data_IF_966997274286
#
_entry.id   IF_966997274286
#
_cell.length_a   1.000
_cell.length_b   1.000
_cell.length_c   1.000
_cell.angle_alpha   90.00
_cell.angle_beta   90.00
_cell.angle_gamma   90.00
#
_symmetry.space_group_name_H-M   'P 1'
#
loop_
_entity.id
_entity.type
_entity.pdbx_description
1 polymer ?
#
# COMPACT_ATOMS: atom_id res chain seq x y z
N UNK A 1 -27.77 -17.41 6.62
CA UNK A 1 -26.37 -18.15 5.89
C UNK A 1 -25.14 -18.96 6.83
N UNK A 2 -25.26 -18.54 7.94
CA UNK A 2 -24.24 -19.56 8.73
C UNK A 2 -24.79 -20.54 9.28
N UNK A 3 -26.18 -20.94 9.02
CA UNK A 3 -26.75 -22.72 9.80
C UNK A 3 -26.21 -23.12 8.60
N UNK A 4 -26.28 -23.05 6.88
CA UNK A 4 -26.15 -23.46 6.11
C UNK A 4 -24.94 -24.45 6.29
N UNK A 5 -23.63 -23.80 6.46
CA UNK A 5 -21.94 -24.01 6.14
C UNK A 5 -21.51 -25.14 7.71
N UNK A 6 -22.75 -25.38 8.78
CA UNK A 6 -22.37 -25.93 9.84
C UNK A 6 -23.13 -27.52 9.28
N UNK A 7 -24.36 -27.39 8.80
CA UNK A 7 -25.28 -29.04 8.13
C UNK A 7 -24.34 -29.57 7.53
N UNK A 8 -23.64 -28.89 6.46
CA UNK A 8 -22.44 -29.28 5.52
C UNK A 8 -21.38 -29.62 5.92
N UNK A 9 -20.98 -29.17 7.07
CA UNK A 9 -19.77 -30.09 7.61
C UNK A 9 -19.82 -31.33 8.50
N UNK A 10 -21.32 -30.89 9.50
CA UNK A 10 -21.91 -31.90 9.78
C UNK A 10 -21.72 -33.25 9.27
N UNK A 11 -22.78 -33.26 7.96
CA UNK A 11 -23.17 -34.22 6.95
C UNK A 11 -21.94 -35.20 6.43
N UNK A 12 -20.47 -34.09 6.16
CA UNK A 12 -19.44 -34.30 5.25
C UNK A 12 -18.96 -35.67 6.45
N UNK A 13 -18.70 -34.89 7.86
CA UNK A 13 -18.02 -35.68 9.35
C UNK A 13 -18.65 -37.43 9.68
N UNK A 14 -20.10 -36.98 9.67
CA UNK A 14 -21.00 -38.49 9.43
C UNK A 14 -20.65 -39.17 8.17
N UNK A 15 -20.43 -38.57 7.20
CA UNK A 15 -20.37 -40.04 5.88
C UNK A 15 -18.67 -40.19 5.94
N UNK A 16 -17.47 -39.56 6.60
CA UNK A 16 -16.45 -40.16 7.03
C UNK A 16 -16.59 -41.26 8.10
N UNK A 17 -17.46 -40.99 8.98
CA UNK A 17 -17.48 -42.02 9.97
C UNK A 17 -18.16 -43.17 9.50
N UNK A 18 -19.10 -42.89 8.84
CA UNK A 18 -19.50 -44.37 8.27
C UNK A 18 -18.54 -45.32 7.16
N UNK A 19 -18.07 -43.98 6.98
CA UNK A 19 -17.10 -45.44 5.97
C UNK A 19 -15.56 -45.73 6.57
N UNK A 20 -15.48 -45.38 7.59
CA UNK A 20 -14.60 -45.90 8.61
C UNK A 20 -15.29 -47.06 9.39
N UNK A 21 -16.23 -47.14 9.93
CA UNK A 21 -17.21 -47.95 10.06
C UNK A 21 -17.66 -49.22 9.48
N UNK A 22 -17.87 -48.88 7.95
CA UNK A 22 -17.86 -50.07 6.97
C UNK A 22 -16.93 -51.02 6.75
N UNK A 23 -15.41 -50.70 6.85
CA UNK A 23 -14.45 -51.48 7.00
C UNK A 23 -13.97 -52.55 8.01
N UNK A 24 -14.87 -52.31 9.03
CA UNK A 24 -14.66 -53.10 10.04
C UNK A 24 -15.69 -54.36 10.37
N UNK A 25 -15.93 -54.95 9.14
CA UNK A 25 -16.40 -56.48 9.52
C UNK A 25 -15.67 -57.41 9.71
N UNK A 26 -15.56 -58.19 10.79
CA UNK A 26 -14.49 -59.06 11.47
C UNK A 26 -14.91 -60.82 10.73
N UNK A 27 -13.75 -61.18 10.09
CA UNK A 27 -14.31 -62.22 9.67
C UNK A 27 -12.98 -63.04 10.80
N UNK A 28 -13.87 -63.99 11.09
CA UNK A 28 -12.91 -64.96 12.09
C UNK A 28 -12.49 -66.63 11.89
N UNK A 29 -11.75 -66.24 10.61
CA UNK A 29 -10.64 -67.35 10.68
C UNK A 29 -9.71 -67.05 9.42
N UNK A 30 -8.67 -66.89 10.24
CA UNK A 30 -6.87 -67.15 9.88
C UNK A 30 -6.43 -66.01 10.60
N UNK A 31 -4.93 -67.01 11.18
CA UNK A 31 -4.04 -66.79 11.51
C UNK A 31 -2.95 -66.15 10.79
N UNK A 32 -3.02 -64.59 10.54
CA UNK A 32 -1.69 -64.36 9.74
C UNK A 32 -1.49 -62.45 10.45
N UNK A 33 -0.14 -62.79 10.83
CA UNK A 33 0.76 -61.78 10.99
C UNK A 33 0.78 -60.16 11.05
N UNK A 34 0.74 -59.43 11.87
CA UNK A 34 0.27 -58.19 12.44
C UNK A 34 1.28 -57.57 11.17
N UNK A 35 0.74 -57.25 9.77
CA UNK A 35 1.49 -55.94 9.33
C UNK A 35 1.56 -54.72 9.86
N UNK A 36 3.29 -54.60 9.99
CA UNK A 36 3.97 -53.23 10.03
C UNK A 36 3.77 -51.96 9.79
N UNK A 37 3.03 -52.13 8.45
CA UNK A 37 2.81 -50.72 7.98
C UNK A 37 1.11 -50.40 8.08
N UNK A 38 0.58 -51.25 8.75
CA UNK A 38 -0.90 -50.69 8.97
C UNK A 38 -0.87 -49.92 10.11
N UNK A 39 0.27 -50.29 11.28
CA UNK A 39 0.45 -49.65 12.01
C UNK A 39 0.76 -48.23 11.99
N UNK A 40 2.17 -47.99 11.15
CA UNK A 40 2.90 -46.73 10.74
C UNK A 40 1.38 -46.00 10.06
N UNK A 41 0.39 -46.35 9.32
CA UNK A 41 -0.19 -45.51 8.87
C UNK A 41 -1.88 -45.25 9.41
N UNK A 42 -2.02 -46.11 10.74
CA UNK A 42 -2.67 -45.18 11.96
C UNK A 42 -2.02 -44.20 12.49
N UNK A 43 -1.01 -44.45 12.68
CA UNK A 43 -0.06 -43.63 13.59
C UNK A 43 0.27 -42.03 13.11
N UNK A 44 0.25 -42.67 11.52
CA UNK A 44 0.28 -41.25 10.94
C UNK A 44 -0.79 -40.43 10.61
N UNK A 45 -1.63 -41.18 10.91
CA UNK A 45 -3.09 -40.04 10.46
C UNK A 45 -3.53 -39.67 11.89
N UNK A 46 -3.17 -40.75 12.63
CA UNK A 46 -3.68 -39.51 14.45
C UNK A 46 -2.22 -38.66 14.51
N UNK A 47 -0.64 -38.64 14.17
CA UNK A 47 -0.10 -37.39 14.26
C UNK A 47 -0.92 -36.21 13.27
N UNK A 48 -1.45 -36.62 11.68
CA UNK A 48 -2.21 -35.42 10.95
C UNK A 48 -3.65 -34.84 11.95
N UNK A 49 -3.60 -35.46 12.21
CA UNK A 49 -5.17 -35.06 13.04
C UNK A 49 -4.70 -34.53 14.28
N UNK A 50 -3.64 -34.07 14.80
CA UNK A 50 -3.45 -33.83 16.17
C UNK A 50 -2.43 -31.87 15.70
N UNK A 51 -1.58 -32.64 14.69
CA UNK A 51 -1.29 -31.44 14.00
C UNK A 51 -2.53 -30.58 13.47
N UNK A 52 -3.64 -31.09 12.93
CA UNK A 52 -4.87 -30.72 12.64
C UNK A 52 -5.27 -30.02 13.05
N UNK A 53 -5.72 -30.24 15.20
CA UNK A 53 -5.79 -29.73 16.20
C UNK A 53 -5.59 -28.52 16.97
N UNK A 54 -4.20 -28.33 16.31
CA UNK A 54 -3.34 -27.48 17.07
C UNK A 54 -3.15 -26.16 16.17
N UNK A 55 -4.04 -26.73 15.16
CA UNK A 55 -4.00 -25.19 13.74
C UNK A 55 -5.21 -24.15 14.22
N UNK A 56 -5.93 -24.98 15.38
CA UNK A 56 -7.16 -24.04 15.70
C UNK A 56 -7.05 -23.15 16.82
N UNK A 57 -5.79 -23.37 17.64
CA UNK A 57 -5.75 -22.02 18.30
C UNK A 57 -4.85 -21.00 18.18
N UNK A 58 -4.23 -20.76 17.12
CA UNK A 58 -4.22 -19.29 16.15
C UNK A 58 -5.29 -18.36 16.26
N UNK A 59 -6.43 -18.89 15.91
CA UNK A 59 -7.63 -17.94 15.73
C UNK A 59 -8.61 -17.71 16.90
N UNK A 60 -7.84 -18.33 18.33
CA UNK A 60 -8.61 -18.09 19.54
C UNK A 60 -7.67 -17.13 20.43
N UNK A 61 -6.47 -16.29 20.06
CA UNK A 61 -5.64 -15.61 20.46
C UNK A 61 -5.80 -14.36 20.14
N UNK A 62 -6.42 -13.52 18.77
CA UNK A 62 -6.80 -12.50 18.07
C UNK A 62 -7.89 -12.31 18.60
N UNK A 63 -9.39 -13.30 19.08
CA UNK A 63 -10.34 -12.78 19.00
C UNK A 63 -10.27 -12.04 20.48
N UNK A 64 -9.75 -12.86 21.72
CA UNK A 64 -9.53 -12.09 22.72
C UNK A 64 -8.77 -10.68 22.93
N UNK A 65 -8.08 -10.52 21.71
CA UNK A 65 -7.13 -8.94 21.61
C UNK A 65 -7.84 -8.31 21.08
N UNK A 66 -8.77 -8.24 19.95
CA UNK A 66 -9.96 -7.60 19.33
C UNK A 66 -10.54 -6.76 20.96
N UNK A 67 -11.62 -7.53 21.75
CA UNK A 67 -12.34 -7.63 22.73
C UNK A 67 -11.45 -6.55 23.84
N UNK A 68 -10.30 -7.07 24.12
CA UNK A 68 -9.19 -6.12 25.35
C UNK A 68 -8.97 -4.53 24.36
N UNK A 69 -8.92 -4.70 23.18
CA UNK A 69 -8.48 -3.36 22.33
C UNK A 69 -10.09 -2.12 22.33
N UNK A 70 -11.03 -3.43 22.47
CA UNK A 70 -12.41 -2.48 22.46
C UNK A 70 -12.24 -1.93 23.50
N UNK A 71 -12.51 -2.76 24.66
CA UNK A 71 -12.35 -1.92 26.26
C UNK A 71 -11.37 -0.79 26.64
N UNK A 72 -10.00 -0.92 26.04
CA UNK A 72 -9.59 0.31 26.52
C UNK A 72 -9.27 1.34 25.68
N UNK A 73 -10.15 1.36 24.31
CA UNK A 73 -9.99 2.73 23.55
C UNK A 73 -11.52 3.47 23.64
N UNK A 74 -12.45 2.59 23.94
CA UNK A 74 -13.97 3.37 23.90
C UNK A 74 -13.87 4.60 24.98
N UNK A 75 -12.99 4.52 25.98
CA UNK A 75 -13.30 5.45 27.13
C UNK A 75 -12.63 6.98 26.45
N UNK A 76 -11.58 7.22 25.19
CA UNK A 76 -11.08 8.16 24.57
C UNK A 76 -11.74 8.21 23.23
N UNK A 77 -11.94 7.43 22.84
CA UNK A 77 -12.55 7.35 20.84
C UNK A 77 -14.09 6.59 20.84
N UNK A 78 -14.77 7.84 19.83
CA UNK A 78 -16.34 6.36 19.71
C UNK A 78 -15.79 5.49 18.54
N UNK A 79 -17.00 4.64 17.88
CA UNK A 79 -16.69 3.60 17.51
C UNK A 79 -16.46 4.06 16.07
N UNK A 80 -16.74 4.92 15.36
CA UNK A 80 -16.50 5.82 14.09
C UNK A 80 -15.45 6.16 13.79
N UNK A 81 -14.60 6.80 15.20
CA UNK A 81 -13.60 7.40 14.95
C UNK A 81 -12.50 6.18 15.24
N UNK A 82 -12.48 5.21 15.99
CA UNK A 82 -12.19 4.26 15.81
C UNK A 82 -11.93 3.47 14.72
N UNK A 83 -12.97 3.25 13.62
CA UNK A 83 -12.77 3.11 12.68
C UNK A 83 -12.47 3.85 11.55
N UNK A 84 -12.60 5.09 11.74
CA UNK A 84 -11.78 5.93 10.99
C UNK A 84 -9.97 5.58 10.97
N UNK A 85 -9.60 5.31 12.24
CA UNK A 85 -8.36 5.60 12.47
C UNK A 85 -7.91 4.17 11.92
N UNK A 86 -8.44 2.97 12.02
CA UNK A 86 -8.08 1.72 11.20
C UNK A 86 -8.39 1.64 9.82
N UNK A 87 -8.76 2.42 8.88
CA UNK A 87 -9.01 2.72 7.58
C UNK A 87 -8.31 3.63 6.75
N UNK A 88 -7.02 3.08 6.65
CA UNK A 88 -6.13 3.97 5.55
C UNK A 88 -7.26 4.83 4.18
N UNK A 89 -6.71 6.16 4.09
CA UNK A 89 -7.08 6.63 3.15
C UNK A 89 -6.45 6.70 1.74
N UNK A 90 -5.34 5.72 1.61
CA UNK A 90 -4.69 5.14 0.41
C UNK A 90 -4.32 4.03 0.60
N UNK A 91 -4.68 2.95 -0.03
CA UNK A 91 -4.15 1.37 0.74
C UNK A 91 -3.01 0.47 -0.45
N UNK A 92 -3.10 1.44 -1.71
CA UNK A 92 -1.80 0.98 -2.34
C UNK A 92 -0.44 0.17 -1.80
N UNK A 93 -0.47 -0.87 -1.97
CA UNK A 93 1.35 -0.99 -1.48
C UNK A 93 1.43 -2.13 -1.92
N UNK A 94 2.69 -3.38 -1.51
CA UNK A 94 3.48 -3.99 -2.43
C UNK A 94 2.81 -5.39 -2.96
N UNK A 95 1.69 -6.00 -2.22
CA UNK A 95 0.87 -7.21 -2.96
C UNK A 95 -0.49 -6.62 -4.05
N UNK A 96 -0.41 -5.45 -4.21
CA UNK A 96 -0.80 -5.00 -5.70
C UNK A 96 -0.28 -4.67 -6.86
N UNK A 97 1.17 -4.74 -6.48
CA UNK A 97 2.40 -4.89 -7.29
C UNK A 97 1.96 -6.16 -8.37
N UNK A 98 2.22 -6.17 -9.33
CA UNK A 98 2.42 -7.52 -10.47
C UNK A 98 3.72 -8.20 -9.74
N UNK A 99 4.26 -8.71 -9.28
CA UNK A 99 5.53 -9.59 -8.69
C UNK A 99 6.54 -10.48 -9.61
N UNK A 100 4.83 -11.42 -10.04
CA UNK A 100 5.85 -12.25 -11.14
C UNK A 100 6.24 -11.50 -13.05
N UNK A 101 5.81 -10.38 -13.28
CA UNK A 101 5.39 -10.22 -14.37
C UNK A 101 6.53 -8.94 -14.66
N UNK A 102 8.18 -9.10 -13.97
CA UNK A 102 8.91 -8.38 -14.19
C UNK A 102 10.06 -8.75 -15.05
N UNK A 103 11.22 -7.61 -15.21
CA UNK A 103 12.34 -7.67 -15.91
C UNK A 103 13.52 -7.80 -15.07
N UNK A 104 14.51 -8.29 -15.28
CA UNK A 104 15.88 -8.24 -14.09
C UNK A 104 16.34 -6.43 -14.29
N UNK A 105 17.11 -6.20 -13.65
CA UNK A 105 17.54 -4.70 -13.73
C UNK A 105 18.15 -4.44 -14.72
N UNK A 106 19.28 -5.03 -15.28
CA UNK A 106 19.88 -5.25 -16.24
C UNK A 106 19.15 -5.41 -17.60
N UNK A 107 18.21 -5.40 -17.68
CA UNK A 107 17.40 -5.52 -18.84
C UNK A 107 17.35 -4.09 -19.81
N UNK A 108 17.77 -4.36 -21.22
CA UNK A 108 17.91 -2.83 -21.71
C UNK A 108 19.24 -2.00 -21.54
N UNK A 109 19.93 -2.46 -20.44
CA UNK A 109 21.16 -1.87 -20.06
C UNK A 109 22.00 -1.09 -21.05
N UNK A 110 22.19 -1.97 -22.46
CA UNK A 110 22.70 -1.19 -23.46
C UNK A 110 21.77 -0.53 -24.87
N UNK A 111 20.28 -0.16 -24.74
CA UNK A 111 19.45 0.35 -25.16
C UNK A 111 19.77 1.74 -25.53
N UNK A 112 19.67 2.06 -26.54
CA UNK A 112 19.15 3.53 -27.05
C UNK A 112 17.52 4.17 -26.46
N UNK A 113 17.65 4.83 -25.31
CA UNK A 113 16.56 5.47 -24.45
C UNK A 113 16.46 6.95 -25.13
N UNK A 114 15.23 7.16 -25.72
CA UNK A 114 14.36 8.33 -26.40
C UNK A 114 13.87 8.74 -24.81
N UNK A 115 14.70 10.46 -24.67
CA UNK A 115 14.44 11.40 -23.87
C UNK A 115 12.85 11.79 -24.42
N UNK A 116 12.36 11.80 -22.90
CA UNK A 116 10.45 12.46 -23.03
C UNK A 116 10.72 13.72 -22.80
N UNK A 117 11.73 14.50 -22.41
CA UNK A 117 12.21 16.06 -22.66
C UNK A 117 12.26 16.28 -24.37
N UNK A 118 13.05 15.36 -24.85
CA UNK A 118 12.47 15.53 -26.70
C UNK A 118 11.51 15.84 -27.49
N UNK A 119 10.33 14.99 -26.78
CA UNK A 119 8.93 14.71 -27.05
C UNK A 119 7.96 15.64 -26.53
N UNK A 120 8.41 16.48 -25.69
CA UNK A 120 7.56 17.33 -24.71
C UNK A 120 6.12 17.81 -25.67
N UNK A 121 6.44 18.37 -26.68
CA UNK A 121 5.91 18.93 -27.97
C UNK A 121 4.75 18.04 -28.23
N UNK A 122 4.85 16.69 -27.58
CA UNK A 122 3.60 15.77 -28.15
C UNK A 122 3.00 15.06 -27.15
N UNK A 123 3.25 16.01 -25.76
CA UNK A 123 2.79 15.67 -24.84
C UNK A 123 1.14 16.46 -24.74
N UNK A 124 0.15 15.56 -24.34
CA UNK A 124 -1.29 16.15 -23.85
C UNK A 124 -1.27 15.82 -22.80
N UNK A 125 -2.83 16.60 -21.76
CA UNK A 125 -3.32 16.13 -20.69
C UNK A 125 -3.97 14.93 -20.69
N UNK A 126 -4.69 14.84 -21.93
CA UNK A 126 -5.54 13.59 -22.17
C UNK A 126 -4.82 12.50 -21.95
N UNK A 127 -4.22 12.26 -22.89
CA UNK A 127 -2.83 10.94 -23.53
C UNK A 127 -1.73 10.96 -22.65
N UNK A 128 -1.34 11.78 -22.02
CA UNK A 128 0.14 11.93 -21.74
C UNK A 128 1.34 11.78 -23.09
N UNK A 129 2.23 10.99 -23.12
CA UNK A 129 3.22 10.84 -23.90
C UNK A 129 2.72 9.71 -24.99
N UNK A 130 2.64 10.08 -26.16
CA UNK A 130 2.03 8.99 -27.47
C UNK A 130 2.98 7.63 -27.56
N UNK A 131 3.47 6.58 -27.09
CA UNK A 131 5.06 6.07 -26.84
C UNK A 131 4.64 5.00 -28.48
N UNK A 132 5.63 4.48 -29.15
CA UNK A 132 5.63 3.57 -29.99
C UNK A 132 6.63 2.54 -29.54
N UNK A 133 6.64 1.29 -29.87
CA UNK A 133 7.61 0.48 -29.83
C UNK A 133 9.05 0.85 -29.33
N UNK A 134 10.00 1.02 -27.79
CA UNK A 134 11.04 1.57 -28.22
C UNK A 134 11.56 1.27 -26.37
N UNK A 135 12.62 2.20 -26.32
CA UNK A 135 13.02 2.26 -24.52
C UNK A 135 12.77 4.35 -24.71
N UNK A 136 12.87 4.62 -23.62
CA UNK A 136 12.18 5.96 -23.36
C UNK A 136 13.28 5.83 -21.86
N UNK A 137 12.75 7.81 -21.45
CA UNK A 137 13.29 8.01 -19.74
C UNK A 137 13.15 9.29 -19.98
N UNK A 138 13.09 9.42 -18.95
CA UNK A 138 12.06 10.67 -17.86
C UNK A 138 12.62 11.27 -16.69
N UNK A 139 12.08 12.24 -15.95
CA UNK A 139 12.70 12.79 -14.91
C UNK A 139 11.27 13.06 -14.06
N UNK A 140 10.37 12.91 -13.13
CA UNK A 140 9.08 13.55 -13.10
C UNK A 140 9.07 13.67 -11.71
N UNK A 141 8.78 14.82 -11.07
CA UNK A 141 7.86 15.21 -9.86
C UNK A 141 7.13 14.15 -9.42
N UNK A 142 7.67 13.70 -8.13
CA UNK A 142 6.14 12.81 -7.35
C UNK A 142 6.36 13.30 -5.66
N UNK A 143 5.19 12.28 -5.41
CA UNK A 143 4.63 12.56 -3.99
C UNK A 143 4.33 11.48 -3.03
N UNK A 144 5.34 11.77 -1.73
CA UNK A 144 5.15 10.90 -0.71
C UNK A 144 3.66 10.25 -0.38
N UNK A 145 3.11 9.22 -0.44
CA UNK A 145 2.13 8.48 -0.09
C UNK A 145 1.71 8.01 1.32
N UNK A 146 3.03 7.93 2.17
CA UNK A 146 3.02 7.41 3.42
C UNK A 146 4.03 8.24 4.05
N UNK A 147 3.13 8.89 5.35
CA UNK A 147 4.58 9.66 6.61
C UNK A 147 4.97 8.10 7.68
N UNK A 148 5.16 8.45 7.94
CA UNK A 148 5.74 8.06 9.11
C UNK A 148 6.87 6.68 9.09
N UNK A 149 7.16 6.57 7.25
CA UNK A 149 8.24 5.65 6.85
C UNK A 149 9.30 5.79 6.25
N UNK A 150 10.68 5.42 5.74
CA UNK A 150 11.89 5.98 5.66
C UNK A 150 11.38 6.24 4.12
N UNK A 151 12.38 7.04 3.61
CA UNK A 151 12.61 7.55 2.26
C UNK A 151 12.98 6.54 1.51
N UNK A 152 12.82 7.26 -0.07
CA UNK A 152 13.39 5.75 -0.60
C UNK A 152 14.63 5.93 -0.68
N UNK A 153 15.34 4.88 -0.71
CA UNK A 153 16.70 3.91 0.13
C UNK A 153 17.44 3.69 -1.68
N UNK A 154 18.21 2.89 -1.62
CA UNK A 154 19.47 3.13 -3.01
C UNK A 154 18.90 1.22 -2.85
N UNK A 155 18.57 0.80 -1.94
CA UNK A 155 18.37 -1.27 -2.13
C UNK A 155 17.10 -1.70 -2.81
N UNK A 156 16.14 -1.14 -2.73
CA UNK A 156 15.27 -1.77 -2.90
C UNK A 156 14.07 -1.27 -4.22
N UNK A 157 13.96 -2.57 -4.82
CA UNK A 157 13.10 -2.65 -6.22
C UNK A 157 11.88 -1.30 -6.14
N UNK A 158 11.29 -0.66 -6.74
CA UNK A 158 10.06 0.24 -7.06
C UNK A 158 9.22 -0.46 -7.86
N UNK A 159 7.99 -1.02 -7.75
CA UNK A 159 7.23 -1.78 -8.58
C UNK A 159 5.90 -0.57 -9.14
N UNK A 160 5.48 -0.88 -10.18
CA UNK A 160 4.12 -0.45 -10.12
C UNK A 160 3.01 -1.01 -9.66
N UNK A 161 1.92 -0.28 -9.01
CA UNK A 161 1.14 -0.24 -8.52
C UNK A 161 -0.09 0.41 -8.78
N UNK A 162 -1.25 0.67 -8.80
CA UNK A 162 -2.57 1.58 -9.15
C UNK A 162 -3.03 2.49 -7.71
N UNK A 163 -2.99 3.64 -7.86
CA UNK A 163 -3.41 4.45 -6.53
C UNK A 163 -4.62 3.52 -6.05
N UNK A 164 -4.99 3.70 -4.82
CA UNK A 164 -6.30 3.01 -4.33
C UNK A 164 -6.77 3.30 -2.98
N UNK A 165 -7.58 2.65 -2.88
CA UNK A 165 -8.36 3.19 -1.04
C UNK A 165 -9.61 4.24 -1.29
N UNK A 166 -9.87 4.37 -0.19
CA UNK A 166 -11.18 5.65 0.07
C UNK A 166 -10.87 6.82 -0.89
N UNK A 167 -9.77 7.13 -0.91
CA UNK A 167 -9.35 8.83 -0.78
C UNK A 167 -8.02 8.87 -2.22
N UNK A 168 -8.66 7.96 -2.82
CA UNK A 168 -7.70 7.60 -4.10
C UNK A 168 -7.97 8.77 -5.23
N UNK A 169 -9.12 8.79 -5.23
CA UNK A 169 -9.96 10.03 -6.58
C UNK A 169 -9.30 11.10 -5.92
N UNK A 170 -9.51 11.85 -4.49
CA UNK A 170 -9.22 12.94 -4.16
C UNK A 170 -7.76 12.88 -4.61
N UNK A 171 -6.88 12.04 -3.58
CA UNK A 171 -5.42 12.25 -3.78
C UNK A 171 -5.04 12.38 -5.61
N UNK A 172 -5.52 11.66 -5.99
CA UNK A 172 -4.86 11.25 -8.03
C UNK A 172 -5.81 13.16 -8.53
N UNK A 173 -6.96 13.95 -8.11
CA UNK A 173 -7.17 14.69 -8.19
C UNK A 173 -6.38 16.45 -7.76
N UNK A 174 -5.81 15.86 -7.16
CA UNK A 174 -5.38 17.27 -6.02
C UNK A 174 -3.39 16.91 -7.26
N UNK A 175 -3.24 15.69 -7.44
CA UNK A 175 -1.89 15.96 -8.30
C UNK A 175 -2.02 16.21 -9.52
N UNK A 176 -2.88 15.63 -10.16
CA UNK A 176 -3.41 15.75 -11.27
C UNK A 176 -3.81 17.38 -11.59
N UNK A 177 -4.28 18.08 -11.09
CA UNK A 177 -4.99 19.39 -10.90
C UNK A 177 -3.53 20.23 -10.76
N UNK A 178 -2.35 20.08 -10.10
CA UNK A 178 -1.30 20.51 -9.96
C UNK A 178 -0.59 20.92 -11.03
N UNK A 179 -0.80 20.13 -12.15
CA UNK A 179 -0.15 20.51 -13.64
C UNK A 179 -0.28 21.86 -13.64
N UNK A 180 -1.95 22.14 -13.50
CA UNK A 180 -2.07 23.72 -14.00
C UNK A 180 -2.00 25.24 -13.34
N UNK A 181 -1.36 24.35 -12.12
CA UNK A 181 -1.07 25.16 -11.15
C UNK A 181 0.55 25.62 -10.66
N UNK A 182 1.52 25.89 -11.58
CA UNK A 182 2.49 26.12 -11.11
C UNK A 182 3.11 27.55 -10.33
N UNK A 183 2.50 28.43 -10.12
CA UNK A 183 2.46 28.82 -8.66
C UNK A 183 2.09 27.91 -7.74
N UNK A 184 1.39 27.19 -7.37
CA UNK A 184 1.17 26.13 -5.90
C UNK A 184 3.14 25.70 -6.17
N UNK A 185 3.80 26.12 -4.67
CA UNK A 185 4.83 24.74 -5.10
C UNK A 185 4.51 23.47 -4.39
N UNK A 186 5.63 22.09 -4.94
CA UNK A 186 4.99 20.94 -5.02
C UNK A 186 4.85 20.83 -3.31
N UNK A 187 5.63 21.53 -2.16
CA UNK A 187 5.57 20.94 -0.97
C UNK A 187 4.40 21.47 -0.44
N UNK A 188 3.35 22.41 -0.90
CA UNK A 188 2.51 22.59 -0.66
C UNK A 188 1.33 21.01 -0.72
N UNK A 189 1.79 20.65 -2.03
CA UNK A 189 0.34 19.50 -2.32
C UNK A 189 0.94 18.36 -1.63
N UNK A 190 2.02 18.22 -1.45
CA UNK A 190 2.76 17.39 -0.78
C UNK A 190 2.89 17.32 0.83
N UNK A 191 2.10 18.47 1.64
CA UNK A 191 2.02 18.73 3.09
C UNK A 191 0.17 18.11 2.65
N UNK A 192 -0.78 18.61 2.08
CA UNK A 192 -2.16 18.23 1.63
C UNK A 192 -2.12 17.12 1.30
N UNK A 193 -0.85 16.17 0.41
CA UNK A 193 -1.46 14.73 0.73
C UNK A 193 -1.23 14.11 2.13
N UNK A 194 -0.06 14.00 2.60
CA UNK A 194 0.03 13.87 4.08
C UNK A 194 -1.36 14.16 4.80
N UNK A 195 -1.65 15.44 4.92
CA UNK A 195 -3.17 15.86 5.60
C UNK A 195 -4.03 14.97 4.89
N UNK A 196 -4.28 14.53 4.26
CA UNK A 196 -5.04 13.34 3.81
C UNK A 196 -4.99 12.00 4.29
N UNK A 197 -3.74 11.45 4.59
CA UNK A 197 -3.30 10.31 4.92
C UNK A 197 -3.52 10.32 6.26
N UNK A 198 -3.15 11.38 7.29
CA UNK A 198 -3.43 11.70 8.51
C UNK A 198 -4.68 11.60 9.03
N UNK A 199 -5.70 12.13 8.28
CA UNK A 199 -7.16 11.68 8.19
C UNK A 199 -7.54 13.49 8.44
N UNK A 200 -6.85 14.26 8.71
CA UNK A 200 -6.71 15.86 9.39
C UNK A 200 -8.08 16.44 8.89
N UNK A 201 -8.27 17.54 9.72
CA UNK A 201 -9.53 18.17 9.62
C UNK A 201 -9.00 19.57 8.59
N UNK A 202 -9.63 19.76 7.14
CA UNK A 202 -9.05 20.42 6.37
C UNK A 202 -9.72 21.92 6.57
N UNK A 203 -10.62 22.03 7.46
CA UNK A 203 -10.86 23.35 8.37
C UNK A 203 -10.32 24.23 9.30
N UNK A 204 -8.74 22.92 9.56
CA UNK A 204 -8.18 23.71 10.72
C UNK A 204 -6.77 23.72 10.12
N UNK A 205 -6.43 23.45 9.24
CA UNK A 205 -5.15 23.71 8.38
C UNK A 205 -4.91 25.25 8.69
N UNK A 206 -3.92 25.59 8.21
CA UNK A 206 -3.12 26.72 8.07
C UNK A 206 -3.96 27.87 6.80
N UNK A 207 -4.31 28.92 6.86
CA UNK A 207 -5.12 29.35 5.78
C UNK A 207 -4.58 29.69 4.63
N UNK A 208 -3.03 29.51 4.41
CA UNK A 208 -2.23 28.96 3.21
C UNK A 208 -2.59 27.10 2.59
N UNK A 209 -2.46 27.20 3.50
CA UNK A 209 -2.82 25.36 2.98
C UNK A 209 -4.34 24.98 2.48
N UNK A 210 -5.21 25.92 3.20
CA UNK A 210 -6.93 26.12 3.01
C UNK A 210 -7.09 26.64 1.56
N UNK A 211 -6.45 27.64 1.48
CA UNK A 211 -6.20 28.39 -0.05
C UNK A 211 -5.74 27.44 -0.94
N UNK A 212 -4.81 26.72 -0.72
CA UNK A 212 -4.17 26.13 -1.93
C UNK A 212 -5.43 24.51 -2.14
N UNK A 213 -5.79 24.32 -1.10
CA UNK A 213 -6.88 23.37 -1.26
C UNK A 213 -7.79 23.64 -1.97
N UNK A 214 -8.29 24.58 -2.03
CA UNK A 214 -9.31 25.01 -2.48
C UNK A 214 -9.06 25.48 -4.09
N UNK A 215 -8.21 25.74 -4.61
CA UNK A 215 -7.34 26.25 -5.83
C UNK A 215 -7.80 24.32 -6.47
N UNK A 216 -7.07 23.57 -5.98
CA UNK A 216 -6.68 22.34 -6.11
C UNK A 216 -7.63 21.17 -6.07
N UNK A 217 -8.89 21.67 -4.81
CA UNK A 217 -9.89 20.41 -4.97
C UNK A 217 -11.04 21.26 -5.28
N UNK A 218 -12.17 20.74 -5.46
CA UNK A 218 -13.72 20.95 -5.75
C UNK A 218 -14.44 20.76 -4.43
N UNK A 219 -15.35 21.80 -4.17
CA UNK A 219 -16.19 21.41 -2.96
C UNK A 219 -16.75 20.71 -2.32
N UNK A 220 -17.17 19.35 -3.64
CA UNK A 220 -17.35 18.23 -3.37
C UNK A 220 -16.56 17.19 -2.58
N UNK A 221 -14.88 17.49 -3.26
CA UNK A 221 -13.79 16.78 -2.57
C UNK A 221 -13.46 17.08 -1.11
N UNK A 222 -13.40 18.46 -0.93
CA UNK A 222 -13.39 18.70 0.47
C UNK A 222 -14.44 18.60 0.96
N UNK A 223 -15.83 18.56 0.86
CA UNK A 223 -16.93 18.49 1.68
C UNK A 223 -16.66 16.64 2.12
N UNK A 224 -16.24 15.56 0.93
CA UNK A 224 -15.65 14.03 1.15
C UNK A 224 -14.70 14.38 2.37
N UNK A 225 -13.87 15.32 2.25
CA UNK A 225 -12.83 15.36 3.69
C UNK A 225 -13.26 15.38 4.60
N UNK A 226 -13.76 16.24 4.84
CA UNK A 226 -14.87 16.70 6.48
C UNK A 226 -15.48 15.65 6.79
N UNK A 227 -15.84 14.61 5.94
CA UNK A 227 -16.45 13.18 7.11
C UNK A 227 -15.99 12.21 7.07
N UNK A 228 -14.27 12.63 7.17
CA UNK A 228 -13.23 11.25 7.54
C UNK A 228 -12.12 12.20 8.13
N UNK A 229 -12.26 12.83 9.60
CA UNK A 229 -11.79 13.73 10.26
C UNK A 229 -11.67 13.68 11.34
N UNK A 230 -10.12 12.92 12.04
CA UNK A 230 -9.49 12.82 13.40
C UNK A 230 -9.13 14.10 13.59
N UNK A 231 -9.37 14.62 14.65
CA UNK A 231 -8.48 15.58 15.35
C UNK A 231 -7.38 15.39 16.01
N UNK A 232 -6.85 16.24 16.36
CA UNK A 232 -6.03 15.93 16.95
C UNK A 232 -6.40 14.98 18.91
N UNK A 233 -5.19 13.89 18.75
CA UNK A 233 -5.07 13.38 19.93
C UNK A 233 -4.98 13.33 21.04
N UNK A 234 -4.92 13.33 22.35
CA UNK A 234 -4.13 13.27 23.65
C UNK A 234 -3.43 12.41 23.50
N UNK A 235 -2.20 12.74 24.63
CA UNK A 235 -1.29 11.93 24.59
C UNK A 235 -1.93 10.25 25.57
N UNK A 236 -3.18 10.23 26.06
CA UNK A 236 -3.79 9.42 26.87
C UNK A 236 -4.38 8.93 26.16
N UNK A 237 -5.35 9.31 24.56
CA UNK A 237 -6.15 8.94 23.73
C UNK A 237 -5.37 8.11 22.92
N UNK A 238 -4.03 8.88 22.48
CA UNK A 238 -2.96 7.92 21.95
C UNK A 238 -2.42 6.60 22.31
N UNK A 239 -2.31 6.68 24.00
CA UNK A 239 -1.40 5.98 25.05
C UNK A 239 -2.45 4.53 24.52
N UNK A 240 -3.70 4.78 24.96
CA UNK A 240 -4.79 3.95 24.47
C UNK A 240 -4.89 3.12 23.31
N UNK A 241 -4.75 3.83 22.00
CA UNK A 241 -4.81 3.53 20.81
C UNK A 241 -4.01 2.67 20.55
N UNK A 242 -2.42 3.06 20.91
CA UNK A 242 -1.14 2.46 20.51
C UNK A 242 -0.84 1.49 21.07
N UNK A 243 -1.21 1.00 22.62
CA UNK A 243 -0.90 0.28 23.36
C UNK A 243 -0.65 -1.23 23.06
N UNK A 244 -1.35 -2.12 21.94
CA UNK A 244 -1.50 -3.00 21.49
C UNK A 244 -1.08 -3.13 19.85
N UNK A 245 -0.64 -2.09 19.71
CA UNK A 245 0.02 -2.00 18.23
C UNK A 245 1.12 -2.13 18.34
N UNK A 246 1.38 -3.33 17.22
CA UNK A 246 3.02 -3.59 16.94
C UNK A 246 3.77 -2.67 16.09
N UNK A 247 5.03 -2.70 16.54
CA UNK A 247 5.94 -1.51 15.83
C UNK A 247 6.23 -2.26 14.12
N UNK A 248 6.10 -1.54 13.16
CA UNK A 248 5.92 -0.05 13.34
C UNK A 248 4.62 -0.06 12.90
N UNK A 249 3.10 -0.85 12.98
CA UNK A 249 2.42 0.27 13.40
C UNK A 249 2.12 1.63 13.53
N UNK A 250 2.56 1.41 15.30
CA UNK A 250 2.56 2.58 16.11
C UNK A 250 3.14 3.23 15.88
N UNK A 251 4.08 3.60 15.36
CA UNK A 251 5.13 4.74 14.95
C UNK A 251 4.42 5.39 14.33
N UNK A 252 3.81 4.90 12.69
CA UNK A 252 3.43 5.74 12.21
C UNK A 252 1.72 6.28 12.41
N UNK A 253 1.50 5.35 13.68
CA UNK A 253 -0.23 6.28 13.99
C UNK A 253 0.20 7.56 14.65
N UNK A 254 1.26 7.42 15.39
CA UNK A 254 1.47 8.21 16.61
C UNK A 254 2.18 9.50 15.62
N UNK A 255 3.47 9.11 14.50
CA UNK A 255 3.49 10.23 13.46
C UNK A 255 2.46 10.95 12.72
N UNK A 256 1.55 10.11 12.20
CA UNK A 256 0.30 10.79 12.15
C UNK A 256 -0.82 12.18 12.86
N UNK A 257 -0.54 11.95 14.41
CA UNK A 257 -1.31 12.53 15.51
C UNK A 257 -0.50 13.60 15.62
N UNK A 258 0.84 13.68 15.67
CA UNK A 258 1.92 14.83 15.55
C UNK A 258 2.08 15.65 14.39
N UNK A 259 1.83 15.54 13.24
CA UNK A 259 1.42 15.60 11.96
C UNK A 259 -0.09 16.49 11.30
N UNK A 260 -0.68 15.99 12.01
CA UNK A 260 -2.27 17.03 12.67
C UNK A 260 -1.77 17.96 13.49
N UNK A 261 -1.43 17.73 14.57
CA UNK A 261 -0.91 18.59 15.47
C UNK A 261 -0.42 20.00 14.57
N UNK A 262 1.08 19.58 13.83
CA UNK A 262 1.60 20.55 13.14
C UNK A 262 0.78 20.87 12.15
N UNK A 263 0.11 20.91 11.60
CA UNK A 263 -0.41 21.38 10.47
C UNK A 263 -1.96 22.38 10.50
N UNK A 264 -2.15 21.66 12.07
CA UNK A 264 -3.17 23.39 12.56
C UNK A 264 -2.67 24.61 12.99
N UNK A 265 -0.94 24.47 13.51
CA UNK A 265 -0.39 26.17 13.81
C UNK A 265 -0.18 26.57 12.44
N UNK A 266 -0.38 27.62 12.50
CA UNK A 266 -0.56 29.26 11.49
C UNK A 266 1.03 29.01 11.16
N UNK A 267 1.45 28.41 11.65
CA UNK A 267 3.41 29.24 11.48
C UNK A 267 4.41 27.64 11.13
N UNK A 268 3.57 26.41 11.03
CA UNK A 268 4.58 25.53 10.95
C UNK A 268 5.04 25.28 9.76
N UNK A 269 6.13 25.51 9.36
CA UNK A 269 7.40 25.00 8.29
C UNK A 269 6.72 23.78 7.44
N UNK A 270 7.08 23.32 6.42
CA UNK A 270 7.38 22.15 5.70
C UNK A 270 8.28 21.61 6.17
N UNK A 271 9.39 21.81 6.56
CA UNK A 271 10.53 21.18 6.70
C UNK A 271 10.39 20.74 8.72
N UNK A 272 9.75 21.36 8.99
CA UNK A 272 8.85 20.72 10.59
C UNK A 272 7.98 19.52 10.18
N UNK A 273 7.31 19.76 9.34
CA UNK A 273 6.63 18.76 9.24
C UNK A 273 7.08 17.36 7.95
N UNK A 274 8.19 17.79 7.46
CA UNK A 274 8.88 16.73 6.92
C UNK A 274 9.38 15.69 7.71
N UNK A 275 10.22 16.67 8.76
CA UNK A 275 10.89 16.44 9.47
C UNK A 275 10.22 14.61 10.57
N UNK A 276 9.51 15.01 10.89
CA UNK A 276 8.36 13.94 11.38
C UNK A 276 7.85 13.19 10.30
N UNK A 277 7.62 13.54 9.03
CA UNK A 277 6.51 12.61 8.16
C UNK A 277 7.62 10.85 7.16
N UNK A 278 9.10 11.91 7.62
CA UNK A 278 10.38 10.81 7.14
C UNK A 278 11.21 10.53 8.29
N UNK A 279 11.08 9.31 8.37
CA UNK A 279 12.15 8.00 9.29
C UNK A 279 13.35 8.92 8.84
N UNK A 280 14.38 8.71 9.77
CA UNK A 280 15.50 8.55 9.54
C UNK A 280 16.71 7.14 9.41
N UNK A 281 17.60 7.38 8.41
CA UNK A 281 17.90 6.07 8.02
C UNK A 281 17.46 5.21 7.05
N UNK A 282 17.74 3.59 6.77
CA UNK A 282 17.84 3.10 5.49
C UNK A 282 16.52 2.28 5.97
N UNK A 283 15.36 1.59 5.47
CA UNK A 283 14.44 0.76 5.47
C UNK A 283 15.48 -0.53 5.36
N UNK A 284 14.82 -1.62 5.99
CA UNK A 284 15.57 -3.34 5.70
C UNK A 284 14.87 -3.50 3.92
N UNK A 285 15.72 -4.10 3.53
CA UNK A 285 15.66 -4.05 1.63
C UNK A 285 15.21 -5.39 1.46
N UNK A 286 14.56 -5.41 0.47
CA UNK A 286 14.24 -6.65 0.22
C UNK A 286 14.73 -7.45 -1.26
N UNK A 287 16.18 -8.43 -0.63
CA UNK A 287 16.78 -9.00 -0.92
C UNK A 287 15.86 -9.33 -2.58
N UNK A 288 14.99 -10.02 -2.43
CA UNK A 288 14.44 -10.54 -3.69
C UNK A 288 13.62 -9.55 -4.67
N UNK A 289 13.72 -8.27 -4.48
CA UNK A 289 13.37 -7.43 -5.36
C UNK A 289 14.63 -5.86 -5.19
N UNK A 290 15.97 -6.52 -5.86
CA UNK A 290 17.10 -5.48 -5.92
C UNK A 290 16.15 -3.85 -6.80
N UNK A 291 16.83 -2.77 -6.57
CA UNK A 291 16.79 -1.98 -7.13
C UNK A 291 16.79 -2.10 -8.52
N UNK A 292 16.20 -1.58 -9.48
CA UNK A 292 16.29 -1.18 -11.05
C UNK A 292 15.08 -2.48 -11.69
N UNK A 293 14.68 -3.05 -10.74
CA UNK A 293 13.65 -3.91 -11.65
C UNK A 293 12.88 -3.36 -12.22
N UNK A 294 12.41 -4.16 -13.50
CA UNK A 294 10.99 -3.52 -14.29
C UNK A 294 10.26 -4.60 -13.62
N UNK A 295 9.04 -3.18 -13.76
CA UNK A 295 7.44 -4.03 -13.35
C UNK A 295 6.75 -3.48 -14.60
N UNK A 296 5.19 -4.75 -14.74
CA UNK A 296 4.54 -4.99 -16.44
C UNK A 296 3.64 -3.91 -15.49
N UNK A 297 3.59 -2.88 -16.80
CA UNK A 297 2.21 -1.86 -16.67
C UNK A 297 0.81 -2.72 -16.96
N UNK A 298 -0.31 -2.45 -16.78
CA UNK A 298 -1.51 -2.66 -17.39
C UNK A 298 -1.55 -2.14 -18.90
N UNK A 299 -1.04 -1.37 -18.95
CA UNK A 299 -1.58 -0.85 -20.53
C UNK A 299 -0.41 -1.20 -21.47
N UNK A 300 0.48 -2.79 -21.04
CA UNK A 300 1.57 -3.19 -22.29
C UNK A 300 2.71 -2.56 -22.07
N UNK A 301 3.48 -1.94 -21.64
CA UNK A 301 4.54 -1.32 -21.62
C UNK A 301 5.68 -1.98 -20.20
N UNK A 302 6.38 -1.39 -19.31
CA UNK A 302 7.20 -1.98 -18.37
C UNK A 302 8.50 -0.89 -18.25
N UNK A 303 8.31 -0.84 -17.02
CA UNK A 303 8.51 0.41 -16.18
C UNK A 303 9.62 0.10 -14.91
N UNK A 304 10.61 0.93 -14.56
CA UNK A 304 11.64 0.87 -13.68
C UNK A 304 11.07 2.47 -13.44
N UNK A 305 11.21 2.13 -12.23
CA UNK A 305 11.29 3.30 -10.82
C UNK A 305 12.56 3.75 -10.40
N UNK A 306 13.13 5.01 -10.43
CA UNK A 306 14.58 5.47 -9.51
C UNK A 306 14.46 6.30 -8.95
N UNK A 307 13.68 6.22 -7.82
CA UNK A 307 13.44 7.46 -7.06
C UNK A 307 14.56 8.19 -6.65
N UNK A 308 14.96 9.46 -6.86
CA UNK A 308 16.04 10.41 -6.39
C UNK A 308 15.89 10.79 -4.37
N UNK A 309 14.84 10.35 -4.10
CA UNK A 309 14.16 10.89 -2.81
C UNK A 309 12.40 10.74 -3.00
N UNK A 310 11.44 11.22 -2.13
CA UNK A 310 9.97 11.07 -2.40
C UNK A 310 9.75 12.38 -3.54
N UNK A 311 10.37 12.86 -3.81
CA UNK A 311 9.80 14.33 -4.47
C UNK A 311 9.99 14.02 -5.98
N UNK A 312 10.84 13.30 -6.65
CA UNK A 312 11.57 13.35 -7.55
C UNK A 312 11.94 11.96 -7.97
N UNK A 313 11.51 11.28 -9.40
CA UNK A 313 11.31 9.90 -9.78
C UNK A 313 11.81 9.95 -11.27
N UNK A 314 12.96 9.61 -11.14
CA UNK A 314 13.51 9.21 -12.82
C UNK A 314 12.36 8.01 -13.17
N UNK A 315 12.28 7.88 -14.49
CA UNK A 315 11.67 6.16 -14.63
C UNK A 315 12.45 5.97 -16.25
N UNK A 316 12.65 5.09 -16.84
CA UNK A 316 12.99 4.11 -17.61
C UNK A 316 11.77 3.55 -18.27
N UNK A 317 11.02 3.49 -19.30
CA UNK A 317 10.23 3.07 -20.10
C UNK A 317 10.51 1.87 -21.03
N UNK A 318 10.03 1.03 -21.44
CA UNK A 318 10.10 0.10 -22.76
C UNK A 318 8.71 -0.22 -22.83
N UNK A 319 8.14 -0.08 -24.65
CA UNK A 319 7.34 -0.61 -25.02
C UNK A 319 7.49 -1.53 -25.80
N UNK A 320 6.90 -2.78 -25.33
CA UNK A 320 7.52 -4.88 -26.65
C UNK A 320 6.52 -4.11 -27.80
N UNK A 321 7.18 -4.49 -28.78
CA UNK A 321 6.58 -4.27 -30.35
C UNK A 321 4.95 -4.83 -30.39
N UNK A 322 4.57 -5.61 -29.70
CA UNK A 322 3.51 -6.28 -29.69
C UNK A 322 1.87 -5.33 -28.99
N UNK A 323 2.79 -4.28 -28.53
CA UNK A 323 2.23 -2.99 -27.42
C UNK A 323 1.79 -2.29 -28.35
N UNK A 324 2.50 -2.24 -29.72
CA UNK A 324 2.00 -1.42 -30.78
C UNK A 324 2.30 0.38 -29.85
N UNK A 325 1.22 1.14 -29.70
CA UNK A 325 1.39 2.60 -29.30
C UNK A 325 0.70 2.66 -27.97
N UNK A 326 1.54 2.79 -27.26
CA UNK A 326 0.63 3.55 -25.59
C UNK A 326 0.82 4.52 -25.40
N UNK A 327 -0.17 5.21 -24.34
CA UNK A 327 -0.50 6.31 -24.32
C UNK A 327 0.03 6.28 -22.38
N UNK A 328 1.15 7.33 -22.00
CA UNK A 328 2.14 7.33 -21.28
C UNK A 328 1.82 8.36 -20.20
N UNK A 329 1.01 8.15 -19.03
CA UNK A 329 0.40 9.17 -18.46
C UNK A 329 0.25 8.79 -16.74
N UNK A 330 1.38 9.31 -16.09
CA UNK A 330 1.77 8.61 -14.74
C UNK A 330 0.61 9.09 -13.97
N UNK A 331 0.02 9.97 -13.75
CA UNK A 331 -1.08 10.61 -12.59
C UNK A 331 -1.82 8.87 -12.47
N UNK A 332 -1.87 8.70 -10.96
CA UNK A 332 -2.41 7.78 -10.68
C UNK A 332 -1.55 6.52 -10.70
N UNK A 333 -0.66 6.59 -11.29
CA UNK A 333 0.63 5.40 -10.57
C UNK A 333 1.14 5.60 -9.46
N UNK A 334 1.35 4.67 -8.92
CA UNK A 334 2.12 4.63 -7.55
C UNK A 334 3.29 3.61 -7.80
N UNK A 335 4.66 4.24 -7.51
CA UNK A 335 5.82 3.48 -7.37
C UNK A 335 5.70 3.03 -6.20
N UNK A 336 5.33 1.67 -5.51
CA UNK A 336 5.48 1.25 -4.12
C UNK A 336 7.24 0.37 -4.19
N UNK A 337 7.62 0.44 -2.80
CA UNK A 337 9.14 -0.43 -2.62
C UNK A 337 8.57 -1.63 -2.29
N UNK A 338 9.26 -2.43 -2.47
CA UNK A 338 9.37 -3.66 -2.59
C UNK A 338 9.40 -3.76 -0.77
N UNK A 339 10.28 -2.74 -0.19
CA UNK A 339 9.68 -2.87 1.79
C UNK A 339 8.89 -2.00 2.22
N UNK A 340 8.07 -2.69 2.86
CA UNK A 340 6.60 -2.17 3.62
C UNK A 340 7.25 -0.95 4.67
N UNK A 341 8.57 -0.59 4.99
CA UNK A 341 9.15 0.12 5.75
C UNK A 341 9.70 1.54 4.75
N UNK A 342 9.51 1.70 3.44
CA UNK A 342 9.66 2.22 2.79
C UNK A 342 8.48 3.53 2.02
N UNK A 343 8.90 4.63 1.59
CA UNK A 343 7.83 5.57 1.21
C UNK A 343 6.89 5.48 -0.51
N UNK A 344 5.84 5.08 -0.31
CA UNK A 344 4.90 5.00 -1.51
C UNK A 344 5.04 6.26 -2.18
N UNK A 345 5.34 6.29 -3.74
CA UNK A 345 5.51 7.10 -4.43
C UNK A 345 4.47 7.66 -5.15
N UNK A 346 3.64 8.36 -5.06
CA UNK A 346 2.60 9.24 -6.04
C UNK A 346 3.15 9.78 -6.76
N UNK A 347 2.79 9.40 -8.21
CA UNK A 347 3.77 10.16 -10.01
C UNK A 347 2.83 11.18 -10.46
N UNK A 348 3.58 11.95 -10.80
CA UNK A 348 2.58 13.51 -11.42
C UNK A 348 3.26 13.14 -12.80
N UNK A 349 2.47 14.03 -13.72
CA UNK A 349 2.82 14.06 -15.07
C UNK A 349 4.02 15.61 -15.27
N UNK A 350 4.14 16.05 -14.40
CA UNK A 350 5.18 17.12 -14.45
C UNK A 350 7.03 17.02 -14.77
N UNK A 351 6.75 16.67 -15.58
CA UNK A 351 7.84 16.08 -16.23
C UNK A 351 9.39 17.30 -16.07
N UNK A 352 10.34 17.29 -15.10
CA UNK A 352 11.64 17.63 -15.22
C UNK A 352 12.62 17.67 -16.54
N UNK A 353 12.64 18.90 -17.13
CA UNK A 353 13.34 18.75 -18.11
C UNK A 353 14.74 19.94 -17.81
N UNK A 354 16.10 19.71 -17.40
CA UNK A 354 16.68 20.66 -17.36
C UNK A 354 16.71 21.66 -18.73
N UNK A 355 16.49 22.92 -18.30
CA UNK A 355 16.57 23.87 -19.29
C UNK A 355 18.51 23.98 -19.71
N UNK A 356 18.56 23.53 -20.73
CA UNK A 356 19.80 22.83 -21.57
C UNK A 356 20.02 24.58 -21.88
#
# INVERSE_FOLDING_TARGET
>A
MITGWLRFCLQKIHLVLTDIYINFEFNPSKSEMYNTDSLKNFTIRLVILFVALQSFHAQAQFGKLGDIVNKGVSKALNSSQLKLLKSDPITTNFDDCNQEKTLVADFGKDSVKTDLCTLSAQYTKTTGFRLKPGFYKGTFKSFCLQAGTYGPSRGDAYLFAPLAGPKEKIARTLIANWENHPEIEQSQVQVLLWAIIAKTNFTKLSPELQATAAILLSQKDLSALGSSVIDYLSGEAMQSLTQNLPEPAKTIVEIENKIRGLMYKANASYQEIESLAMLTGVAPVNEKFPRGIWSFHPDGYYIKYLPQGYSVTSVEIYVPQQAGTIDFLPTGDVAVPASRGSQRLGQSNILICDQQ
#
